data_IF_929980456993
#
_entry.id   IF_929980456993
#
_cell.length_a   1.000
_cell.length_b   1.000
_cell.length_c   1.000
_cell.angle_alpha   90.00
_cell.angle_beta   90.00
_cell.angle_gamma   90.00
#
_symmetry.space_group_name_H-M   'P 1'
#
loop_
_entity.id
_entity.type
_entity.pdbx_description
1 polymer ?
#
# COMPACT_ATOMS: atom_id res chain seq x y z
N UNK A 1 -10.82 11.59 -8.73
CA UNK A 1 -12.22 11.32 -7.79
C UNK A 1 -11.25 10.08 -7.23
N UNK A 2 -12.67 9.97 -6.20
CA UNK A 2 -12.54 9.12 -5.56
C UNK A 2 -12.38 7.54 -5.89
N UNK A 3 -11.61 6.65 -5.16
CA UNK A 3 -12.23 4.86 -6.10
C UNK A 3 -13.46 4.84 -5.74
N UNK A 4 -14.34 4.53 -6.77
CA UNK A 4 -15.70 3.92 -6.65
C UNK A 4 -15.66 2.29 -6.69
N UNK A 5 -15.81 1.52 -6.07
CA UNK A 5 -16.31 0.40 -6.31
C UNK A 5 -17.35 -0.49 -6.72
N UNK A 6 -17.35 -1.29 -7.92
CA UNK A 6 -18.40 -1.65 -8.54
C UNK A 6 -18.98 -2.70 -7.77
N UNK A 7 -20.23 -2.78 -7.82
CA UNK A 7 -21.34 -3.81 -6.95
C UNK A 7 -21.27 -4.67 -7.65
N UNK A 8 -20.80 -6.09 -7.44
CA UNK A 8 -21.15 -7.27 -7.99
C UNK A 8 -22.77 -7.89 -7.77
N UNK A 9 -22.61 -8.21 -6.37
CA UNK A 9 -23.76 -8.66 -5.49
C UNK A 9 -24.11 -7.72 -4.45
N UNK A 10 -24.86 -7.91 -3.66
CA UNK A 10 -25.80 -7.00 -2.76
C UNK A 10 -24.76 -7.61 -1.21
N UNK A 11 -23.78 -8.23 -1.47
CA UNK A 11 -22.63 -8.57 -0.62
C UNK A 11 -21.23 -8.70 -1.09
N UNK A 12 -21.41 -8.27 -2.21
CA UNK A 12 -19.45 -8.33 -3.15
C UNK A 12 -19.25 -6.97 -3.93
N UNK A 13 -18.45 -6.36 -3.76
CA UNK A 13 -17.88 -5.14 -4.46
C UNK A 13 -16.37 -5.33 -5.01
N UNK A 14 -16.24 -5.21 -6.15
CA UNK A 14 -14.60 -5.01 -6.38
C UNK A 14 -14.28 -3.07 -6.66
N UNK A 15 -13.01 -3.24 -6.20
CA UNK A 15 -12.01 -1.69 -6.28
C UNK A 15 -12.11 -1.76 -8.21
N UNK A 16 -11.40 -2.81 -8.33
CA UNK A 16 -11.14 -2.84 -10.08
C UNK A 16 -10.10 -4.11 -10.18
N UNK A 17 -9.58 -4.46 -10.96
CA UNK A 17 -9.21 -5.56 -11.39
C UNK A 17 -7.52 -5.26 -11.77
N UNK A 18 -7.10 -6.03 -12.08
CA UNK A 18 -5.37 -6.32 -11.96
C UNK A 18 -4.90 -7.02 -13.09
N UNK A 19 -4.54 -6.65 -14.64
CA UNK A 19 -4.02 -7.46 -15.46
C UNK A 19 -2.52 -7.58 -14.89
N UNK A 20 -2.06 -9.48 -14.37
CA UNK A 20 -1.22 -9.95 -13.54
C UNK A 20 -0.63 -10.57 -14.58
N UNK A 21 0.66 -10.02 -15.50
CA UNK A 21 0.98 -11.01 -16.58
C UNK A 21 2.12 -11.87 -15.86
N UNK A 22 2.86 -11.69 -14.19
CA UNK A 22 3.54 -12.37 -14.11
C UNK A 22 2.85 -13.82 -13.73
N UNK A 23 3.82 -14.85 -14.08
CA UNK A 23 3.40 -16.66 -13.62
C UNK A 23 3.46 -16.43 -12.20
N UNK A 24 4.39 -16.04 -11.56
CA UNK A 24 4.55 -16.33 -10.15
C UNK A 24 4.63 -17.88 -9.83
N UNK A 25 3.68 -18.48 -8.39
CA UNK A 25 3.79 -19.50 -8.05
C UNK A 25 2.32 -19.36 -8.83
N UNK A 26 1.98 -19.52 -9.62
CA UNK A 26 0.24 -19.22 -10.60
C UNK A 26 -0.11 -19.62 -11.45
N UNK A 27 1.42 -20.83 -12.10
CA UNK A 27 1.37 -21.10 -13.07
C UNK A 27 1.09 -20.47 -14.89
N UNK A 28 -0.05 -19.54 -14.68
CA UNK A 28 -0.46 -18.27 -16.07
C UNK A 28 -0.69 -17.36 -15.33
N UNK A 29 -0.62 -16.49 -16.31
CA UNK A 29 -1.11 -14.96 -16.11
C UNK A 29 -2.25 -14.94 -15.71
N UNK A 30 -2.84 -13.71 -14.97
CA UNK A 30 -4.08 -13.54 -14.10
C UNK A 30 -4.85 -12.35 -14.11
N UNK A 31 -5.75 -11.92 -14.60
CA UNK A 31 -6.70 -10.80 -13.87
C UNK A 31 -7.07 -10.99 -12.64
N UNK A 32 -6.88 -9.58 -11.67
CA UNK A 32 -7.40 -10.33 -10.29
C UNK A 32 -8.16 -9.52 -10.34
N UNK A 33 -9.36 -9.46 -9.58
CA UNK A 33 -10.67 -8.70 -9.15
C UNK A 33 -10.27 -8.62 -8.01
N UNK A 34 -9.67 -7.16 -7.21
CA UNK A 34 -10.09 -7.01 -5.45
C UNK A 34 -11.57 -6.75 -5.09
N UNK A 35 -11.65 -7.85 -4.24
CA UNK A 35 -12.82 -7.71 -3.76
C UNK A 35 -13.49 -7.27 -2.31
N UNK A 36 -14.10 -6.47 -1.88
CA UNK A 36 -14.80 -6.77 -0.27
C UNK A 36 -15.96 -7.30 -0.44
N UNK A 37 -16.11 -8.42 0.03
CA UNK A 37 -17.28 -9.17 0.38
C UNK A 37 -17.54 -10.16 1.45
N UNK A 38 -18.51 -10.76 1.68
CA UNK A 38 -19.18 -11.11 3.51
C UNK A 38 -18.50 -13.18 3.25
N UNK A 39 -18.87 -13.54 2.19
CA UNK A 39 -18.89 -14.55 2.01
C UNK A 39 -18.15 -15.45 0.75
N UNK A 40 -17.38 -16.43 1.14
CA UNK A 40 -16.64 -16.92 -0.90
C UNK A 40 -17.81 -17.42 -1.51
N UNK A 41 -17.83 -17.29 -2.70
CA UNK A 41 -18.89 -17.37 -3.22
C UNK A 41 -17.87 -17.54 -4.55
N UNK A 42 -18.55 -18.40 -6.01
CA UNK A 42 -17.94 -18.90 -6.97
C UNK A 42 -18.08 -17.91 -7.72
N UNK A 43 -17.28 -17.07 -8.99
CA UNK A 43 -17.58 -16.04 -9.80
C UNK A 43 -16.88 -16.87 -11.09
N UNK A 44 -17.77 -16.42 -12.20
CA UNK A 44 -16.60 -16.61 -13.28
C UNK A 44 -16.27 -15.22 -13.99
N UNK A 45 -14.85 -15.28 -14.84
CA UNK A 45 -14.88 -14.11 -15.74
C UNK A 45 -14.71 -14.10 -16.88
N UNK A 46 -15.31 -13.21 -17.96
CA UNK A 46 -15.38 -13.54 -19.58
C UNK A 46 -14.92 -12.48 -19.93
N UNK A 47 -13.98 -12.41 -20.78
CA UNK A 47 -13.25 -11.23 -21.17
C UNK A 47 -13.51 -10.90 -22.29
N UNK A 48 -12.98 -9.81 -23.31
CA UNK A 48 -12.91 -9.25 -24.21
C UNK A 48 -13.18 -9.87 -25.74
N UNK A 49 -12.69 -11.11 -25.75
CA UNK A 49 -12.92 -12.20 -26.98
C UNK A 49 -14.29 -12.91 -26.97
N UNK A 50 -14.42 -12.84 -25.54
CA UNK A 50 -15.83 -13.76 -25.13
C UNK A 50 -14.97 -14.58 -24.28
N UNK A 51 -14.22 -15.08 -23.98
CA UNK A 51 -13.33 -16.21 -22.88
C UNK A 51 -14.12 -15.95 -22.08
N UNK A 52 -14.67 -17.35 -21.37
CA UNK A 52 -15.39 -17.60 -19.88
C UNK A 52 -14.40 -18.44 -19.44
N UNK A 53 -13.95 -18.25 -18.18
CA UNK A 53 -13.24 -18.97 -17.20
C UNK A 53 -13.62 -18.90 -15.78
N UNK A 54 -13.37 -20.02 -14.72
CA UNK A 54 -14.08 -19.85 -13.85
C UNK A 54 -12.43 -19.37 -12.81
N UNK A 55 -12.76 -18.66 -11.87
CA UNK A 55 -12.37 -17.75 -11.14
C UNK A 55 -12.02 -18.60 -9.88
N UNK A 56 -12.76 -19.71 -9.77
CA UNK A 56 -12.03 -20.43 -9.00
C UNK A 56 -12.12 -19.79 -7.00
N UNK A 57 -12.02 -20.66 -6.01
CA UNK A 57 -12.18 -20.47 -4.98
C UNK A 57 -11.79 -18.65 -4.91
N UNK A 58 -12.51 -18.07 -3.72
CA UNK A 58 -11.90 -16.85 -3.89
C UNK A 58 -10.43 -17.17 -2.71
N UNK A 59 -9.44 -16.01 -3.11
CA UNK A 59 -8.48 -16.11 -2.49
C UNK A 59 -8.16 -14.90 -1.29
N UNK A 60 -8.43 -15.55 -0.15
CA UNK A 60 -8.48 -14.76 1.37
C UNK A 60 -8.01 -14.38 1.29
N UNK A 61 -7.67 -12.87 1.59
CA UNK A 61 -5.92 -12.56 2.82
C UNK A 61 -6.09 -12.47 3.63
N UNK A 62 -4.43 -12.38 4.29
CA UNK A 62 -4.20 -13.15 5.37
C UNK A 62 -5.27 -12.75 6.75
N UNK A 63 -5.09 -11.30 6.54
CA UNK A 63 -5.71 -10.61 8.16
C UNK A 63 -7.19 -9.63 7.58
N UNK A 64 -8.20 -10.91 7.44
CA UNK A 64 -9.58 -10.36 7.53
C UNK A 64 -9.74 -10.77 8.70
N UNK A 65 -9.24 -11.23 9.67
CA UNK A 65 -9.73 -11.27 11.12
C UNK A 65 -11.36 -11.93 11.73
N UNK A 66 -11.52 -12.67 10.39
CA UNK A 66 -13.07 -13.23 10.72
C UNK A 66 -14.17 -12.15 10.65
N UNK A 67 -13.75 -10.76 9.99
CA UNK A 67 -14.89 -9.82 10.32
C UNK A 67 -15.89 -10.37 9.47
N UNK A 68 -17.05 -9.69 9.46
CA UNK A 68 -18.07 -9.70 8.07
C UNK A 68 -17.60 -9.55 6.76
N UNK A 69 -17.32 -8.41 6.66
CA UNK A 69 -16.07 -8.48 4.72
C UNK A 69 -15.00 -8.79 5.24
N UNK A 70 -14.26 -9.78 4.41
CA UNK A 70 -13.14 -9.44 3.78
C UNK A 70 -12.59 -8.71 2.92
N UNK A 71 -11.19 -9.00 2.74
CA UNK A 71 -10.97 -8.64 1.00
C UNK A 71 -10.40 -9.92 0.85
N UNK A 72 -10.34 -10.19 -0.69
CA UNK A 72 -10.47 -11.06 -1.56
C UNK A 72 -9.71 -10.69 -3.22
N UNK A 73 -8.87 -12.14 -3.25
CA UNK A 73 -8.62 -11.68 -4.93
C UNK A 73 -9.69 -12.90 -5.63
N UNK A 74 -10.34 -12.02 -6.62
CA UNK A 74 -10.91 -13.27 -7.07
C UNK A 74 -9.78 -13.41 -8.23
N UNK A 75 -9.54 -14.40 -8.54
CA UNK A 75 -7.99 -15.25 -9.63
C UNK A 75 -8.60 -15.25 -10.91
N UNK A 76 -8.73 -14.69 -12.15
CA UNK A 76 -9.34 -15.19 -13.20
C UNK A 76 -8.55 -15.71 -14.40
N UNK A 77 -7.24 -17.05 -14.56
CA UNK A 77 -6.68 -17.51 -15.33
C UNK A 77 -6.60 -16.95 -16.81
N UNK A 78 -6.00 -16.01 -17.39
CA UNK A 78 -5.81 -15.57 -18.73
C UNK A 78 -5.75 -16.72 -19.88
N UNK A 79 -6.35 -17.01 -20.56
CA UNK A 79 -6.25 -17.67 -21.94
C UNK A 79 -4.87 -17.45 -22.80
N UNK A 80 -4.48 -18.33 -23.46
CA UNK A 80 -3.04 -17.85 -24.06
C UNK A 80 -2.90 -16.89 -25.42
N UNK A 81 -4.32 -17.11 -26.12
CA UNK A 81 -4.78 -16.23 -26.93
C UNK A 81 -5.41 -15.37 -26.78
N UNK A 82 -5.52 -14.59 -25.36
CA UNK A 82 -6.05 -13.89 -24.85
C UNK A 82 -5.94 -12.13 -24.46
N UNK A 83 -6.37 -11.31 -25.48
CA UNK A 83 -6.07 -10.00 -25.03
C UNK A 83 -6.58 -9.04 -24.34
N UNK A 84 -6.63 -9.39 -22.67
CA UNK A 84 -6.92 -7.96 -21.30
C UNK A 84 -7.60 -6.67 -21.96
N UNK A 85 -8.37 -6.41 -22.17
CA UNK A 85 -9.01 -5.38 -22.57
C UNK A 85 -9.13 -4.21 -21.21
N UNK A 86 -9.91 -3.69 -21.40
CA UNK A 86 -9.87 -2.56 -19.76
C UNK A 86 -10.51 -2.62 -19.57
N UNK A 87 -11.66 -3.56 -19.53
CA UNK A 87 -12.93 -4.20 -18.17
C UNK A 87 -12.92 -5.37 -18.59
N UNK A 88 -13.31 -6.37 -17.41
CA UNK A 88 -13.26 -8.21 -17.10
C UNK A 88 -14.81 -7.99 -16.75
N UNK A 89 -15.22 -8.74 -17.26
CA UNK A 89 -16.97 -9.16 -16.95
C UNK A 89 -16.86 -10.29 -15.79
N UNK A 90 -17.15 -10.06 -14.36
CA UNK A 90 -17.48 -11.26 -13.51
C UNK A 90 -18.89 -11.24 -13.53
N UNK A 91 -18.94 -12.37 -13.04
CA UNK A 91 -20.04 -13.32 -13.79
C UNK A 91 -20.85 -13.89 -12.05
N UNK A 92 -21.85 -13.88 -11.42
CA UNK A 92 -22.77 -14.55 -10.85
C UNK A 92 -24.02 -14.76 -11.24
N UNK A 93 -24.98 -14.08 -10.19
CA UNK A 93 -26.25 -14.48 -10.64
C UNK A 93 -26.70 -12.85 -11.60
N UNK A 94 -25.50 -12.13 -11.22
CA UNK A 94 -25.45 -11.01 -12.79
C UNK A 94 -24.17 -10.73 -12.98
N UNK A 95 -24.20 -10.07 -13.91
CA UNK A 95 -22.54 -9.54 -14.97
C UNK A 95 -22.70 -8.11 -14.38
N UNK A 96 -21.30 -8.17 -13.97
CA UNK A 96 -20.80 -6.31 -13.65
C UNK A 96 -19.47 -6.79 -14.14
N UNK A 97 -19.19 -5.38 -14.98
CA UNK A 97 -18.31 -4.74 -15.74
C UNK A 97 -16.97 -4.18 -14.53
N UNK A 98 -16.31 -4.75 -14.49
CA UNK A 98 -14.96 -3.99 -14.05
C UNK A 98 -13.80 -3.77 -14.64
N UNK A 99 -13.69 -2.26 -14.22
CA UNK A 99 -12.46 -1.55 -14.55
C UNK A 99 -10.69 -2.46 -14.64
N UNK A 100 -10.15 -2.59 -15.51
CA UNK A 100 -8.91 -2.82 -15.48
C UNK A 100 -8.20 -2.03 -14.61
N UNK A 101 -7.84 -1.52 -13.98
CA UNK A 101 -6.93 -0.55 -13.41
C UNK A 101 -5.42 -0.01 -13.17
N UNK A 102 -4.71 -1.69 -13.15
CA UNK A 102 -3.74 -1.77 -13.15
C UNK A 102 -3.08 -2.96 -14.86
N UNK A 103 -2.06 -2.88 -15.34
CA UNK A 103 -1.16 -3.80 -16.09
C UNK A 103 -0.26 -3.90 -15.83
N UNK A 104 0.15 -5.07 -15.05
CA UNK A 104 1.63 -5.29 -15.00
C UNK A 104 2.51 -6.21 -15.64
N UNK A 105 3.66 -5.87 -15.59
CA UNK A 105 4.07 -6.74 -16.94
C UNK A 105 5.17 -7.81 -16.48
N UNK A 106 5.27 -8.71 -17.54
CA UNK A 106 6.38 -9.65 -16.78
C UNK A 106 7.61 -9.46 -16.60
N UNK A 107 8.31 -8.51 -17.15
CA UNK A 107 9.38 -8.31 -16.82
C UNK A 107 9.75 -6.70 -16.27
N UNK A 108 9.56 -6.32 -15.13
CA UNK A 108 10.23 -5.06 -14.71
C UNK A 108 11.62 -4.47 -14.70
N UNK A 109 12.13 -4.19 -16.14
CA UNK A 109 13.13 -3.33 -16.15
C UNK A 109 13.44 -2.52 -15.09
N UNK A 110 14.80 -2.76 -14.78
CA UNK A 110 15.32 -1.98 -13.42
C UNK A 110 15.52 -0.14 -13.75
N UNK A 111 15.82 0.00 -15.27
CA UNK A 111 15.95 1.48 -15.77
C UNK A 111 14.70 2.17 -16.24
N UNK A 112 13.27 1.25 -15.94
CA UNK A 112 11.67 2.03 -15.61
C UNK A 112 11.52 2.91 -15.01
N UNK A 113 11.82 2.77 -13.67
CA UNK A 113 11.26 3.30 -12.46
C UNK A 113 11.44 4.18 -12.36
N UNK A 114 10.02 5.27 -12.38
CA UNK A 114 9.90 6.59 -12.06
C UNK A 114 10.23 6.92 -10.39
N UNK A 115 10.14 6.18 -9.65
CA UNK A 115 10.70 6.68 -8.18
C UNK A 115 11.78 5.43 -7.73
N UNK A 116 12.89 6.19 -6.98
CA UNK A 116 13.37 5.26 -6.09
C UNK A 116 12.75 4.53 -4.86
N UNK A 117 12.02 5.17 -4.37
CA UNK A 117 10.88 4.74 -3.13
C UNK A 117 9.75 5.82 -3.15
N UNK A 118 8.68 4.75 -2.93
CA UNK A 118 7.14 4.97 -2.68
C UNK A 118 6.67 4.59 -1.48
N UNK A 119 6.36 5.41 -0.52
CA UNK A 119 6.09 5.35 0.81
C UNK A 119 4.39 5.08 0.71
N UNK A 120 3.77 4.13 1.03
CA UNK A 120 2.02 3.61 1.27
C UNK A 120 1.94 3.65 2.75
N UNK A 121 0.96 5.00 2.72
CA UNK A 121 0.71 5.23 4.08
C UNK A 121 -0.73 4.36 4.64
N UNK A 122 -1.05 4.12 5.42
CA UNK A 122 -2.08 2.92 5.56
C UNK A 122 -3.69 3.84 6.20
N UNK A 123 -4.93 4.02 5.90
CA UNK A 123 -5.83 4.44 6.69
C UNK A 123 -6.18 5.32 7.38
N UNK A 124 -6.03 6.43 7.11
CA UNK A 124 -6.26 7.42 8.30
C UNK A 124 -7.50 7.42 8.46
N UNK A 125 -7.70 7.41 10.12
CA UNK A 125 -9.30 7.17 10.76
C UNK A 125 -9.33 7.69 11.87
N UNK A 126 -10.27 8.01 12.56
CA UNK A 126 -10.49 8.74 14.17
C UNK A 126 -10.21 10.00 14.23
N UNK A 127 -9.56 10.77 14.96
CA UNK A 127 -9.37 11.65 15.55
C UNK A 127 -7.51 11.41 16.41
N UNK A 128 -6.89 11.16 15.43
CA UNK A 128 -5.41 9.95 16.11
C UNK A 128 -4.33 11.11 15.77
N UNK A 129 -4.55 11.91 14.36
CA UNK A 129 -4.24 12.97 14.18
C UNK A 129 -4.43 14.37 13.70
N UNK A 130 -3.44 15.43 14.34
CA UNK A 130 -4.12 16.53 13.81
C UNK A 130 -3.76 16.92 12.68
N UNK A 131 -4.31 17.73 12.11
CA UNK A 131 -3.91 18.56 10.91
C UNK A 131 -2.80 19.41 11.15
N UNK A 132 -2.37 19.64 12.16
CA UNK A 132 -0.92 20.24 12.18
C UNK A 132 0.70 18.71 12.14
N UNK A 133 -0.28 17.80 12.74
CA UNK A 133 0.50 16.53 12.74
C UNK A 133 1.01 16.08 11.29
N UNK A 134 -0.06 15.65 10.66
CA UNK A 134 -0.35 15.50 9.20
C UNK A 134 0.89 16.26 8.40
N UNK A 135 0.83 17.92 8.71
CA UNK A 135 1.93 18.74 8.01
C UNK A 135 3.14 18.55 8.21
N UNK A 136 3.42 18.34 9.67
CA UNK A 136 4.76 17.54 10.27
C UNK A 136 5.28 16.53 9.58
N UNK A 137 4.94 15.10 9.40
CA UNK A 137 4.88 14.14 8.95
C UNK A 137 4.88 13.87 7.64
N UNK A 138 4.44 14.94 6.68
CA UNK A 138 4.58 14.79 5.07
C UNK A 138 5.58 15.57 4.76
N UNK A 139 6.03 16.86 5.90
CA UNK A 139 7.39 17.90 5.06
C UNK A 139 8.55 17.10 5.12
N UNK A 140 8.74 15.71 6.60
CA UNK A 140 10.09 15.37 6.82
C UNK A 140 10.23 14.38 5.63
N UNK A 141 9.16 13.63 4.90
CA UNK A 141 8.98 12.99 3.73
C UNK A 141 9.75 13.75 2.43
N UNK A 142 10.91 14.15 1.80
CA UNK A 142 11.17 14.46 0.55
C UNK A 142 11.02 13.46 -0.62
N UNK A 143 10.15 12.09 -0.31
CA UNK A 143 9.89 11.47 -1.28
C UNK A 143 8.55 10.85 -1.70
N UNK A 144 8.57 11.00 -2.97
CA UNK A 144 7.40 10.01 -3.77
C UNK A 144 6.53 9.71 -2.72
N UNK A 145 4.88 10.18 -2.26
CA UNK A 145 4.12 9.72 -1.15
C UNK A 145 2.66 9.36 -2.10
N UNK A 146 2.60 8.16 -2.34
CA UNK A 146 0.89 7.85 -2.37
C UNK A 146 0.84 7.67 -0.42
N UNK A 147 -0.75 8.94 -0.72
CA UNK A 147 -1.26 8.75 0.70
C UNK A 147 -2.45 8.15 0.07
N UNK A 148 -3.27 7.65 1.34
CA UNK A 148 -4.78 6.92 1.12
C UNK A 148 -5.53 7.25 2.29
N UNK A 149 -6.17 8.08 1.47
CA UNK A 149 -7.17 9.31 3.05
C UNK A 149 -8.44 8.41 2.56
N UNK A 150 -9.35 8.15 3.98
CA UNK A 150 -10.46 7.77 4.21
C UNK A 150 -11.47 8.90 4.77
N UNK A 151 -10.81 9.96 5.75
CA UNK A 151 -12.21 10.85 5.84
C UNK A 151 -12.11 12.12 5.12
N UNK A 152 -13.07 12.89 4.97
CA UNK A 152 -13.02 14.24 4.78
C UNK A 152 -12.99 15.21 5.12
N UNK A 153 -12.16 15.15 6.39
CA UNK A 153 -12.07 16.45 7.02
C UNK A 153 -10.48 16.63 6.82
N UNK A 154 -9.85 15.89 6.52
CA UNK A 154 -8.14 16.04 5.89
C UNK A 154 -7.99 16.99 4.66
N UNK A 155 -9.38 17.04 4.22
CA UNK A 155 -8.96 17.98 2.73
C UNK A 155 -8.32 19.31 2.30
N UNK A 156 -8.67 20.07 3.48
CA UNK A 156 -8.17 21.73 3.81
C UNK A 156 -6.09 21.47 3.81
N UNK A 157 -5.95 20.65 4.40
CA UNK A 157 -4.67 20.87 4.74
C UNK A 157 -3.75 20.60 3.82
N UNK A 158 -4.16 19.46 3.45
CA UNK A 158 -3.68 18.36 2.39
C UNK A 158 -4.22 19.00 0.73
N UNK A 159 -4.61 19.83 0.33
CA UNK A 159 -4.79 21.13 -1.01
C UNK A 159 -3.56 21.69 -0.27
N UNK A 160 -3.30 22.40 0.77
CA UNK A 160 -2.25 23.42 1.35
C UNK A 160 -1.07 22.61 1.09
N UNK A 161 -0.41 21.43 1.10
CA UNK A 161 0.27 20.53 0.93
C UNK A 161 0.74 20.17 0.01
N UNK A 162 -0.04 19.48 -0.97
CA UNK A 162 -0.04 19.63 -2.78
C UNK A 162 0.15 20.62 -3.43
N UNK A 163 -0.04 22.00 -2.74
CA UNK A 163 0.85 22.91 -3.76
C UNK A 163 2.31 23.24 -3.57
N UNK A 164 2.75 22.66 -2.54
CA UNK A 164 4.54 22.41 -2.24
C UNK A 164 5.12 21.13 -2.74
N UNK A 165 4.28 20.57 -3.90
CA UNK A 165 4.86 19.76 -4.68
C UNK A 165 5.75 18.65 -3.95
N UNK A 166 5.48 18.05 -2.26
CA UNK A 166 6.11 16.91 -1.64
C UNK A 166 4.85 15.77 -1.82
N UNK A 167 3.64 16.12 -2.00
CA UNK A 167 2.74 14.52 -2.18
C UNK A 167 2.05 14.29 -3.83
N UNK A 168 2.48 13.73 -4.07
CA UNK A 168 2.56 13.58 -5.73
C UNK A 168 1.02 13.09 -6.46
N UNK A 169 0.92 12.07 -5.44
CA UNK A 169 -0.85 11.03 -5.18
C UNK A 169 -1.74 11.09 -4.32
N UNK A 170 -2.62 11.89 -4.09
CA UNK A 170 -3.84 11.52 -3.01
C UNK A 170 -4.93 10.66 -3.76
N UNK A 171 -4.94 9.43 -2.61
CA UNK A 171 -6.30 8.52 -3.24
C UNK A 171 -7.15 8.95 -2.18
N UNK A 172 -8.28 9.46 -2.41
CA UNK A 172 -9.46 9.25 -1.82
C UNK A 172 -10.44 7.76 -2.09
N UNK A 173 -10.44 6.86 -1.16
CA UNK A 173 -11.13 5.40 -0.87
C UNK A 173 -11.88 5.43 -0.41
N UNK A 174 -13.85 5.41 -0.52
CA UNK A 174 -14.74 5.22 -0.32
C UNK A 174 -14.93 3.46 0.07
N UNK A 175 -15.18 3.12 1.04
CA UNK A 175 -15.15 1.98 0.90
C UNK A 175 -17.00 1.63 1.19
N UNK A 176 -17.75 0.58 0.42
CA UNK A 176 -18.35 0.34 0.50
C UNK A 176 -19.59 -0.35 1.90
N UNK A 177 -19.05 -0.46 2.80
CA UNK A 177 -19.28 -1.16 3.87
C UNK A 177 -18.58 -0.62 5.15
N UNK A 178 -19.53 -0.40 6.02
CA UNK A 178 -19.45 0.11 7.26
C UNK A 178 -17.63 -0.12 7.70
N UNK A 179 -17.16 0.84 8.40
CA UNK A 179 -15.89 0.10 9.00
C UNK A 179 -15.83 -0.76 10.05
N UNK A 180 -16.44 -0.74 10.90
CA UNK A 180 -16.96 -1.67 11.87
C UNK A 180 -16.82 -3.07 11.14
N UNK A 181 -17.50 -3.42 10.23
CA UNK A 181 -17.39 -4.69 9.24
C UNK A 181 -16.27 -5.02 8.76
N UNK A 182 -15.25 -4.49 8.50
CA UNK A 182 -14.16 -4.59 7.70
C UNK A 182 -13.01 -5.19 8.43
N UNK A 183 -11.78 -5.72 8.94
CA UNK A 183 -10.58 -5.57 9.42
C UNK A 183 -10.07 -4.31 9.69
N UNK A 184 -10.05 -3.29 10.51
CA UNK A 184 -9.00 -2.70 10.41
C UNK A 184 -9.30 -1.02 9.63
N UNK A 185 -10.59 -0.81 9.70
CA UNK A 185 -10.86 0.21 8.71
C UNK A 185 -10.90 -0.12 7.57
N UNK A 186 -10.70 -1.69 6.63
CA UNK A 186 -10.23 -1.70 5.48
C UNK A 186 -8.95 -1.41 5.27
N UNK A 187 -8.04 -1.28 5.74
CA UNK A 187 -6.70 -0.96 5.77
C UNK A 187 -6.32 -2.08 4.60
N UNK A 188 -6.18 -3.16 4.25
CA UNK A 188 -6.15 -4.48 3.19
C UNK A 188 -6.31 -3.68 1.93
N UNK A 189 -7.40 -2.81 2.27
CA UNK A 189 -7.79 -2.25 0.60
C UNK A 189 -6.74 -1.40 -0.18
N UNK A 190 -6.50 -0.36 1.08
CA UNK A 190 -5.30 0.81 0.46
C UNK A 190 -4.00 -0.07 0.14
N UNK A 191 -3.62 -1.42 1.33
CA UNK A 191 -2.45 -1.70 1.20
C UNK A 191 -2.18 -2.39 -0.36
N UNK A 192 -3.49 -3.10 -0.53
CA UNK A 192 -3.44 -3.51 -1.85
C UNK A 192 -3.39 -2.85 -3.06
N UNK A 193 -4.27 -1.78 -3.14
CA UNK A 193 -3.94 -0.62 -3.95
C UNK A 193 -2.77 -0.05 -4.70
N UNK A 194 -2.11 0.34 -3.14
CA UNK A 194 -0.16 1.07 -3.11
C UNK A 194 -0.04 -0.12 -3.58
N UNK A 195 0.45 -1.14 -3.49
CA UNK A 195 1.33 -1.97 -3.54
C UNK A 195 1.78 -2.22 -5.29
N UNK A 196 0.05 -2.88 -5.88
CA UNK A 196 -0.18 -2.73 -7.26
C UNK A 196 0.04 -1.43 -8.23
N UNK A 197 -0.24 -0.43 -7.59
CA UNK A 197 0.19 1.04 -7.92
C UNK A 197 1.52 1.28 -8.28
N UNK A 198 2.48 1.11 -7.06
CA UNK A 198 3.85 0.93 -6.81
C UNK A 198 4.56 -0.03 -8.33
N UNK A 199 3.88 -1.05 -8.56
CA UNK A 199 4.38 -2.27 -9.06
C UNK A 199 4.65 -1.84 -10.48
N UNK A 200 5.83 -1.96 -10.84
CA UNK A 200 6.73 -1.25 -12.64
C UNK A 200 6.53 0.07 -12.12
N UNK A 201 6.62 1.32 -11.33
CA UNK A 201 6.54 2.70 -11.23
C UNK A 201 7.91 2.95 -10.11
N UNK A 202 7.57 2.46 -9.01
CA UNK A 202 8.72 2.41 -7.62
C UNK A 202 9.82 0.85 -7.74
N UNK A 203 10.95 1.24 -7.73
CA UNK A 203 11.73 0.52 -7.34
C UNK A 203 11.69 -0.27 -6.01
N UNK A 204 11.31 0.48 -5.09
CA UNK A 204 11.14 0.35 -3.70
C UNK A 204 9.19 0.68 -3.14
N UNK A 205 9.29 -0.14 -2.24
CA UNK A 205 7.44 0.45 -1.83
C UNK A 205 7.74 0.15 -0.17
N UNK A 206 7.83 1.39 0.49
CA UNK A 206 7.81 1.40 1.89
C UNK A 206 5.82 1.20 2.51
N UNK A 207 5.83 0.20 3.41
CA UNK A 207 4.70 0.39 4.48
C UNK A 207 4.82 0.52 5.50
N UNK A 208 4.42 1.56 6.14
CA UNK A 208 4.59 2.22 7.66
C UNK A 208 3.81 3.06 8.25
N UNK A 209 3.09 3.11 9.52
CA UNK A 209 2.25 3.85 10.36
C UNK A 209 2.64 5.89 9.98
N UNK A 210 2.13 6.57 10.21
CA UNK A 210 2.31 8.26 10.55
C UNK A 210 3.49 8.45 11.39
N UNK A 211 3.05 7.65 12.60
CA UNK A 211 4.46 7.88 13.46
C UNK A 211 5.55 7.10 13.37
N UNK A 212 5.50 6.19 12.08
CA UNK A 212 7.06 5.33 11.65
C UNK A 212 8.22 6.39 11.06
N UNK A 213 9.35 6.05 11.11
CA UNK A 213 10.18 6.09 10.08
C UNK A 213 11.17 5.24 10.07
N UNK A 214 11.65 4.42 8.51
CA UNK A 214 12.68 3.94 9.00
C UNK A 214 13.87 4.34 8.84
N UNK A 215 15.24 4.60 9.43
CA UNK A 215 16.44 5.48 9.16
C UNK A 215 17.84 4.46 8.96
N UNK A 216 18.25 4.24 8.22
CA UNK A 216 19.61 3.85 8.01
C UNK A 216 20.61 3.99 9.10
N UNK A 217 21.21 3.36 9.51
CA UNK A 217 22.16 3.37 10.71
C UNK A 217 23.34 3.35 9.77
N UNK A 218 23.91 3.13 8.38
CA UNK A 218 25.07 2.60 7.86
C UNK A 218 24.23 4.16 6.79
N UNK A 219 25.69 3.88 5.69
CA UNK A 219 25.67 5.19 5.05
C UNK A 219 24.51 5.15 3.46
N UNK A 220 23.92 6.47 3.54
CA UNK A 220 22.38 6.39 2.97
C UNK A 220 22.11 5.61 1.65
N UNK A 221 22.84 6.14 0.61
CA UNK A 221 23.08 6.10 -0.62
C UNK A 221 23.06 4.04 -0.92
N UNK A 222 23.65 3.38 -0.24
CA UNK A 222 23.67 2.36 -0.99
C UNK A 222 23.19 1.40 0.22
N UNK A 223 22.39 1.33 1.44
CA UNK A 223 21.58 0.61 2.36
C UNK A 223 20.47 0.05 1.30
N UNK A 224 19.44 0.44 1.31
CA UNK A 224 18.43 -0.37 0.70
C UNK A 224 18.63 -1.10 -0.04
N UNK A 225 19.57 -0.41 -1.19
CA UNK A 225 20.39 -1.35 -2.14
C UNK A 225 21.18 -2.96 -2.17
N UNK A 226 21.50 -2.58 -0.73
CA UNK A 226 23.29 -3.56 -0.50
C UNK A 226 21.85 -4.72 0.60
N UNK A 227 20.81 -4.29 0.93
CA UNK A 227 19.86 -4.82 1.72
C UNK A 227 19.00 -5.88 0.96
N UNK A 228 18.31 -5.30 -0.58
CA UNK A 228 17.59 -5.77 -1.47
C UNK A 228 18.44 -6.63 -2.60
N UNK A 229 19.22 -7.47 -2.12
CA UNK A 229 20.15 -8.51 -3.06
C UNK A 229 18.90 -9.14 -4.06
N UNK A 230 19.63 -10.21 -4.83
CA UNK A 230 18.74 -10.47 -6.05
C UNK A 230 17.45 -11.06 -5.76
N UNK A 231 17.02 -11.88 -4.62
CA UNK A 231 16.28 -12.35 -4.06
C UNK A 231 15.09 -12.01 -2.62
N UNK A 232 15.89 -10.76 -2.27
CA UNK A 232 15.27 -10.34 -1.14
C UNK A 232 14.08 -9.14 -1.72
N UNK A 233 12.69 -9.83 -0.93
CA UNK A 233 11.68 -9.32 -1.65
C UNK A 233 10.94 -8.56 -0.56
N UNK A 234 11.36 -8.50 0.51
CA UNK A 234 10.91 -7.80 1.71
C UNK A 234 11.72 -7.88 2.74
N UNK A 235 12.07 -6.69 3.43
CA UNK A 235 12.25 -6.30 4.48
C UNK A 235 11.55 -5.77 6.01
N UNK A 236 11.32 -6.85 7.04
CA UNK A 236 10.72 -6.05 7.85
C UNK A 236 11.82 -5.39 8.46
N UNK A 237 11.84 -4.37 9.45
CA UNK A 237 12.76 -3.70 10.25
C UNK A 237 12.69 -5.26 11.72
N UNK A 238 13.59 -5.09 12.29
CA UNK A 238 14.14 -5.84 13.61
C UNK A 238 12.95 -4.69 14.74
N UNK A 239 12.82 -5.51 15.36
CA UNK A 239 11.53 -4.53 16.84
C UNK A 239 13.03 -4.85 17.82
N UNK A 240 13.54 -3.84 18.59
CA UNK A 240 13.68 -3.90 20.41
C UNK A 240 12.40 -4.08 20.77
N UNK A 241 11.98 -5.63 20.83
CA UNK A 241 10.99 -6.04 22.23
C UNK A 241 9.87 -5.16 22.89
N UNK A 242 9.30 -4.99 22.75
CA UNK A 242 7.74 -4.94 23.25
C UNK A 242 6.39 -4.93 22.90
N UNK A 243 6.13 -5.21 21.50
CA UNK A 243 5.26 -5.35 21.24
C UNK A 243 5.09 -6.31 19.35
N UNK A 244 4.17 -7.62 19.50
CA UNK A 244 4.47 -8.67 18.65
C UNK A 244 3.75 -8.48 17.31
N UNK A 245 3.61 -7.24 16.58
CA UNK A 245 3.03 -6.81 15.79
C UNK A 245 3.98 -5.79 14.82
N UNK A 246 4.66 -6.09 13.87
CA UNK A 246 5.80 -5.54 13.04
C UNK A 246 4.64 -5.04 12.42
N UNK A 247 4.55 -3.90 11.91
CA UNK A 247 3.72 -2.93 10.88
C UNK A 247 4.66 -2.28 9.44
N UNK A 248 5.47 -2.72 9.59
CA UNK A 248 6.76 -2.06 8.67
C UNK A 248 7.44 -2.49 7.51
N UNK A 249 7.02 -2.75 6.34
CA UNK A 249 8.33 -3.48 5.42
C UNK A 249 8.38 -2.40 4.36
N UNK A 250 9.95 -2.54 4.16
CA UNK A 250 10.19 -2.10 2.65
C UNK A 250 10.35 -3.27 1.61
N UNK A 251 9.55 -2.96 0.45
CA UNK A 251 9.78 -4.21 -0.38
C UNK A 251 10.18 -4.05 -1.78
N UNK A 252 10.05 -4.91 -2.72
CA UNK A 252 10.33 -5.16 -3.69
C UNK A 252 8.98 -5.49 -4.66
N UNK A 253 8.22 -4.18 -4.74
CA UNK A 253 6.68 -4.60 -5.23
C UNK A 253 6.50 -5.44 -6.27
N UNK A 254 7.57 -5.69 -7.90
CA UNK A 254 7.34 -6.81 -8.35
C UNK A 254 7.20 -8.26 -7.42
N UNK A 255 8.07 -8.42 -6.62
CA UNK A 255 8.45 -9.85 -5.65
C UNK A 255 6.98 -10.10 -5.18
N UNK A 256 6.58 -9.24 -4.44
CA UNK A 256 5.17 -9.41 -3.28
C UNK A 256 3.84 -9.86 -4.74
N UNK A 257 3.55 -10.82 -3.39
CA UNK A 257 1.86 -11.32 -4.52
C UNK A 257 0.87 -9.99 -3.54
N UNK A 258 1.24 -10.62 -1.96
CA UNK A 258 0.04 -10.01 -1.23
C UNK A 258 0.96 -9.13 0.01
N UNK A 259 0.71 -7.97 0.36
CA UNK A 259 1.27 -7.05 1.21
C UNK A 259 -0.20 -7.53 2.71
N UNK A 260 0.69 -7.42 3.81
CA UNK A 260 -0.30 -7.03 4.99
C UNK A 260 -0.59 -5.99 5.59
N UNK A 261 -1.10 -5.68 6.58
CA UNK A 261 -0.62 -4.70 7.53
C UNK A 261 0.29 -4.49 8.04
N UNK A 262 0.54 -5.83 8.54
CA UNK A 262 1.65 -5.74 9.46
C UNK A 262 2.73 -6.94 9.15
N UNK A 263 2.51 -7.09 7.85
CA UNK A 263 3.73 -8.17 7.16
C UNK A 263 3.70 -8.35 5.83
N UNK A 264 4.55 -8.88 5.12
CA UNK A 264 4.20 -9.70 3.54
C UNK A 264 3.72 -10.78 3.69
N UNK A 265 2.60 -10.86 3.87
CA UNK A 265 2.09 -12.07 3.98
C UNK A 265 2.30 -12.86 2.85
N UNK A 266 2.70 -12.67 1.86
CA UNK A 266 3.17 -13.83 0.69
C UNK A 266 3.92 -13.11 -0.51
N UNK A 267 4.85 -13.91 -1.37
CA UNK A 267 5.76 -13.45 -1.85
C UNK A 267 5.12 -13.92 -3.28
N UNK A 268 5.93 -13.66 -4.29
CA UNK A 268 4.90 -13.88 -5.57
C UNK A 268 6.24 -15.46 -6.38
N UNK A 269 6.50 -15.79 -5.55
CA UNK A 269 7.64 -17.03 -6.11
C UNK A 269 8.13 -17.44 -5.04
N UNK A 270 8.29 -19.04 -5.03
CA UNK A 270 8.84 -19.33 -3.14
C UNK A 270 10.62 -19.28 -3.25
N UNK A 271 11.50 -19.01 -4.31
CA UNK A 271 13.00 -18.22 -4.00
C UNK A 271 12.98 -16.91 -3.29
N UNK A 272 11.50 -16.09 -3.48
CA UNK A 272 11.98 -15.11 -2.62
C UNK A 272 11.97 -15.21 -1.26
N UNK A 273 12.58 -14.16 -0.79
CA UNK A 273 12.87 -14.67 0.70
C UNK A 273 12.45 -12.71 1.61
N UNK A 274 12.16 -12.80 2.74
CA UNK A 274 12.00 -11.59 3.58
C UNK A 274 12.29 -11.55 5.06
N UNK A 275 14.39 -11.58 4.40
CA UNK A 275 14.98 -11.35 6.16
C UNK A 275 14.78 -10.73 7.10
N UNK A 276 14.90 -10.60 8.06
CA UNK A 276 15.22 -9.97 9.34
C UNK A 276 16.00 -9.16 9.12
N UNK A 277 16.21 -7.83 9.26
CA UNK A 277 17.41 -6.83 9.37
C UNK A 277 17.85 -5.83 10.53
N UNK A 278 18.96 -6.42 10.89
CA UNK A 278 19.33 -5.47 12.50
C UNK A 278 19.10 -4.18 12.30
N UNK A 279 18.89 -3.75 13.86
CA UNK A 279 18.95 -2.75 14.04
C UNK A 279 19.93 -1.43 13.92
N UNK A 280 21.10 -2.29 14.00
CA UNK A 280 22.25 -1.61 13.37
C UNK A 280 22.89 -1.34 11.74
N UNK A 281 21.95 -1.82 11.15
CA UNK A 281 21.67 -1.61 9.56
C UNK A 281 20.14 -0.37 9.40
N UNK A 282 19.31 -0.77 9.68
CA UNK A 282 17.68 -0.11 9.17
C UNK A 282 16.88 -0.27 10.34
N UNK A 283 16.60 0.67 11.22
CA UNK A 283 16.01 1.29 12.35
C UNK A 283 14.60 1.51 12.21
N UNK A 284 13.56 0.86 12.77
CA UNK A 284 12.61 1.38 12.58
C UNK A 284 12.37 2.60 13.97
N UNK A 285 11.95 3.74 13.71
CA UNK A 285 11.90 4.71 14.83
C UNK A 285 10.02 5.47 15.14
N UNK A 286 9.80 5.35 15.99
CA UNK A 286 8.65 6.03 16.42
C UNK A 286 8.54 7.07 17.01
N UNK A 287 7.65 8.27 16.41
CA UNK A 287 7.83 9.89 16.78
C UNK A 287 6.65 10.41 17.67
N UNK A 288 5.86 9.23 18.18
CA UNK A 288 4.78 9.97 19.20
C UNK A 288 4.08 8.78 20.52
N UNK A 289 4.95 9.07 21.72
CA UNK A 289 4.76 9.15 23.07
C UNK A 289 4.43 7.96 23.89
N UNK A 290 4.51 6.94 24.45
CA UNK A 290 4.56 6.73 25.12
C UNK A 290 5.46 5.26 25.66
N UNK A 291 5.87 4.59 24.41
CA UNK A 291 6.70 3.27 24.18
C UNK A 291 7.59 3.47 23.28
N UNK A 292 8.32 4.79 22.44
CA UNK A 292 9.10 4.99 21.56
C UNK A 292 10.04 5.21 23.12
N UNK A 293 11.74 4.57 22.47
CA UNK A 293 13.19 4.45 23.33
C UNK A 293 12.72 5.89 24.21
N UNK A 294 12.66 6.12 25.08
CA UNK A 294 12.75 7.08 26.26
C UNK A 294 14.29 7.71 25.95
N UNK A 295 14.74 6.71 25.78
CA UNK A 295 16.78 6.74 25.73
C UNK A 295 17.22 6.99 23.94
N UNK A 296 16.58 7.20 23.24
CA UNK A 296 17.09 6.98 21.78
C UNK A 296 16.98 8.37 21.15
N UNK A 297 17.56 9.19 21.46
CA UNK A 297 17.41 10.73 21.03
C UNK A 297 18.13 10.65 19.68
N UNK A 298 18.65 9.83 19.22
CA UNK A 298 19.20 9.77 17.72
C UNK A 298 18.97 10.54 16.19
N UNK A 299 17.46 10.49 16.21
CA UNK A 299 16.11 11.58 15.46
C UNK A 299 15.80 12.79 15.61
N UNK A 300 16.39 13.03 16.98
CA UNK A 300 16.53 14.22 17.79
C UNK A 300 17.48 15.23 17.55
N UNK A 301 18.77 14.43 18.05
CA UNK A 301 19.59 14.58 17.44
C UNK A 301 20.47 15.06 15.95
N UNK A 302 20.52 14.29 15.18
CA UNK A 302 21.12 13.63 13.79
C UNK A 302 19.85 14.76 12.64
N UNK A 303 18.61 14.97 12.96
CA UNK A 303 17.58 15.65 12.50
C UNK A 303 17.00 16.40 12.53
N UNK A 304 16.57 16.51 14.22
CA UNK A 304 15.66 17.25 15.00
C UNK A 304 15.75 18.95 14.55
N UNK A 305 17.04 19.61 14.59
CA UNK A 305 17.53 21.27 13.91
C UNK A 305 17.08 21.16 12.67
N UNK A 306 17.33 19.97 11.52
CA UNK A 306 16.95 20.23 10.59
C UNK A 306 15.64 20.19 10.07
N UNK A 307 14.74 19.24 10.62
CA UNK A 307 13.36 19.00 10.64
C UNK A 307 12.70 19.99 11.17
N UNK A 308 13.04 20.99 12.45
CA UNK A 308 12.20 22.11 12.71
C UNK A 308 12.41 23.05 12.14
N UNK A 309 13.60 23.32 11.24
CA UNK A 309 13.98 24.21 10.15
C UNK A 309 12.95 24.05 9.22
N UNK A 310 13.07 23.08 8.50
CA UNK A 310 12.13 22.86 7.29
C UNK A 310 10.25 22.77 7.64
N UNK A 311 9.94 22.53 8.79
CA UNK A 311 8.54 22.82 9.38
C UNK A 311 8.98 24.30 9.74
N UNK A 312 9.72 25.18 10.00
CA UNK A 312 8.98 26.39 10.41
C UNK A 312 9.02 27.16 9.21
N UNK A 313 9.89 26.57 7.90
CA UNK A 313 10.31 27.28 6.43
C UNK A 313 8.67 27.37 6.11
N UNK A 314 8.63 25.92 5.74
CA UNK A 314 6.91 25.69 4.74
C UNK A 314 5.66 26.74 5.88
N UNK A 315 5.98 26.38 7.03
CA UNK A 315 4.57 26.96 7.76
C UNK A 315 4.09 28.14 7.56
N UNK A 316 5.51 28.75 7.98
CA UNK A 316 5.68 30.08 7.15
C UNK A 316 4.91 30.74 5.62
N UNK A 317 5.65 29.73 4.64
CA UNK A 317 5.30 29.47 3.10
C UNK A 317 3.80 29.83 3.29
N UNK A 318 3.22 28.66 3.93
CA UNK A 318 1.50 27.96 3.43
C UNK A 318 0.56 29.10 4.69
N UNK A 319 1.89 29.90 5.41
CA UNK A 319 1.12 31.07 6.52
C UNK A 319 -0.04 30.61 7.22
N UNK A 320 0.54 29.48 7.54
CA UNK A 320 -0.67 28.66 8.92
C UNK A 320 -0.19 29.47 10.07
N UNK A 321 0.67 30.52 10.39
CA UNK A 321 0.64 31.33 11.24
C UNK A 321 0.21 33.09 10.87
N UNK A 322 0.31 32.82 9.73
CA UNK A 322 -1.03 34.47 9.17
C UNK A 322 -2.09 34.26 9.62
N UNK A 323 -2.66 34.86 10.72
CA UNK A 323 -3.78 35.87 10.59
C UNK A 323 -3.39 35.82 12.15
N UNK A 324 -4.31 37.77 12.74
CA UNK A 324 -4.10 38.15 14.04
C UNK A 324 -4.44 37.52 15.22
#
# INVERSE_FOLDING_TARGET
LPKSFVNITSRTYALGAIHDARKGNMAAPCVRVLLVARFTQRFQCRFTSGAIVDGGKLYEMSENHAMAYGVYFLNCPVPDDEIVGDTVEVRCSFIARVPVIYNISKLVEAERYIYELTICLPFLFGRRYSGATLVEVFLMFRISLFVYLLHPRCCFIFSQHMALHTIRKLSRLRLPVDFKKIWHHGQLVAITDCLYRGMGVSRFVAFHDLDEFLIPQVSRSSTLNALFEENVASIPPSYVQISAKQTDCVVRPEMIFEQGIHHTSRVIQDHYVSPLVSNDILRLYHYKVSDGSKTDDTILENYGKLLRQRFEDVVERIGLYRSP
#
